data_IF_660432783711
#
_entry.id   IF_660432783711
#
_cell.length_a   1.000
_cell.length_b   1.000
_cell.length_c   1.000
_cell.angle_alpha   90.00
_cell.angle_beta   90.00
_cell.angle_gamma   90.00
#
_symmetry.space_group_name_H-M   'P 1'
#
loop_
_entity.id
_entity.type
_entity.pdbx_description
1 polymer ?
#
# COMPACT_ATOMS: atom_id res chain seq x y z
N UNK A 1 -13.71 -4.01 18.19
CA UNK A 1 -13.74 -5.38 17.35
C UNK A 1 -13.94 -6.58 18.43
N UNK A 2 -12.31 -6.97 19.03
CA UNK A 2 -12.24 -7.67 19.82
C UNK A 2 -13.18 -7.97 20.82
N UNK A 3 -13.50 -6.89 21.69
CA UNK A 3 -14.47 -6.75 22.63
C UNK A 3 -16.00 -7.42 21.92
N UNK A 4 -16.43 -7.00 21.16
CA UNK A 4 -17.76 -7.32 20.43
C UNK A 4 -17.69 -8.45 20.51
N UNK A 5 -17.06 -9.42 19.51
CA UNK A 5 -16.32 -10.63 19.29
C UNK A 5 -16.38 -11.51 20.62
N UNK A 6 -15.93 -10.94 21.55
CA UNK A 6 -15.76 -11.75 22.97
C UNK A 6 -17.55 -11.99 23.71
N UNK A 7 -18.06 -10.43 23.74
CA UNK A 7 -19.30 -10.58 24.07
C UNK A 7 -20.54 -11.25 23.18
N UNK A 8 -20.49 -11.83 21.54
CA UNK A 8 -21.06 -12.85 21.24
C UNK A 8 -20.37 -14.04 21.59
N UNK A 9 -19.93 -14.56 22.14
CA UNK A 9 -19.01 -15.69 22.60
C UNK A 9 -18.14 -16.35 22.10
N UNK A 10 -17.73 -15.69 20.70
CA UNK A 10 -15.91 -16.26 20.42
C UNK A 10 -15.52 -16.06 21.48
N UNK A 11 -14.32 -16.84 20.99
CA UNK A 11 -12.96 -17.21 22.08
C UNK A 11 -11.81 -16.44 21.49
N UNK A 12 -11.09 -16.13 21.83
CA UNK A 12 -9.55 -15.12 21.69
C UNK A 12 -8.87 -16.52 21.36
N UNK A 13 -8.26 -16.84 20.37
CA UNK A 13 -6.92 -16.97 20.36
C UNK A 13 -5.66 -16.62 20.49
N UNK A 14 -4.95 -16.73 21.32
CA UNK A 14 -3.32 -15.54 22.26
C UNK A 14 -4.16 -14.91 22.06
N UNK A 15 -3.25 -13.71 22.07
CA UNK A 15 -3.17 -11.97 22.38
C UNK A 15 -3.49 -11.23 20.82
N UNK A 16 -4.59 -10.05 21.70
CA UNK A 16 -4.59 -9.08 20.65
C UNK A 16 -4.02 -8.29 20.63
N UNK A 17 -3.63 -8.52 19.37
CA UNK A 17 -2.31 -7.06 18.69
C UNK A 17 -2.32 -5.70 18.23
N UNK A 18 -1.76 -5.19 18.75
CA UNK A 18 -1.57 -3.80 18.50
C UNK A 18 -0.25 -2.80 18.02
N UNK A 19 -0.50 -2.31 16.39
CA UNK A 19 0.83 -1.88 16.36
C UNK A 19 0.64 -0.12 16.57
N UNK A 20 1.91 0.15 16.33
CA UNK A 20 2.13 1.61 16.57
C UNK A 20 3.09 2.21 15.27
N UNK A 21 2.29 2.83 14.55
CA UNK A 21 2.72 3.49 13.60
C UNK A 21 3.17 4.92 13.81
N UNK A 22 2.64 5.74 14.92
CA UNK A 22 2.74 7.05 15.64
C UNK A 22 4.42 6.74 15.78
N UNK A 23 5.06 5.62 16.20
CA UNK A 23 6.22 5.81 16.69
C UNK A 23 7.15 5.24 15.50
N UNK A 24 6.99 4.63 14.35
CA UNK A 24 7.58 4.21 13.38
C UNK A 24 7.68 2.36 13.28
N UNK A 25 7.22 1.94 14.85
CA UNK A 25 7.54 0.49 15.24
C UNK A 25 6.58 -0.44 14.65
N UNK A 26 5.24 -0.24 13.66
CA UNK A 26 4.32 -0.77 13.17
C UNK A 26 4.47 -2.14 12.72
N UNK A 27 6.44 -2.64 12.54
CA UNK A 27 6.22 -3.66 11.59
C UNK A 27 7.44 -4.42 13.14
N UNK A 28 7.76 -4.38 13.89
CA UNK A 28 8.16 -4.57 15.17
C UNK A 28 6.85 -5.23 15.81
N UNK A 29 6.26 -4.27 16.06
CA UNK A 29 5.00 -4.54 17.02
C UNK A 29 4.00 -6.05 16.26
N UNK A 30 4.13 -5.79 14.72
CA UNK A 30 3.43 -6.61 14.35
C UNK A 30 3.99 -8.21 14.25
N UNK A 31 5.19 -8.33 13.87
CA UNK A 31 6.42 -9.32 13.63
C UNK A 31 6.27 -9.95 15.52
N UNK A 32 6.45 -9.22 16.38
CA UNK A 32 6.06 -9.92 18.05
C UNK A 32 5.14 -10.66 18.59
N UNK A 33 4.23 -9.94 17.85
CA UNK A 33 2.41 -10.44 18.35
C UNK A 33 2.56 -11.59 17.18
N UNK A 34 2.85 -11.98 16.29
CA UNK A 34 3.15 -12.91 15.12
C UNK A 34 3.36 -14.07 15.57
N UNK A 35 4.76 -14.01 15.88
CA UNK A 35 5.98 -14.65 16.84
C UNK A 35 5.46 -15.04 17.80
N UNK A 36 4.42 -14.75 18.54
CA UNK A 36 3.86 -15.05 19.94
C UNK A 36 2.68 -15.87 19.68
N UNK A 37 1.36 -15.58 18.54
CA UNK A 37 0.81 -15.98 18.23
C UNK A 37 0.46 -17.28 17.27
N UNK A 38 1.46 -17.55 16.79
CA UNK A 38 1.43 -18.81 15.59
C UNK A 38 1.53 -20.37 16.54
N UNK A 39 2.34 -19.93 17.50
CA UNK A 39 2.24 -21.33 18.20
C UNK A 39 1.13 -21.74 18.82
N UNK A 40 0.54 -20.96 19.28
CA UNK A 40 -0.65 -21.30 20.17
C UNK A 40 -1.85 -21.39 18.99
N UNK A 41 -1.73 -21.01 17.82
CA UNK A 41 -2.94 -21.24 16.84
C UNK A 41 -2.28 -23.41 16.16
N UNK A 42 -1.12 -23.17 16.41
CA UNK A 42 -0.88 -24.78 16.28
C UNK A 42 -1.28 -25.56 17.15
N UNK A 43 -0.62 -25.36 18.22
CA UNK A 43 -1.02 -25.98 19.21
C UNK A 43 -3.26 -26.31 19.52
N UNK A 44 -3.44 -25.14 19.64
CA UNK A 44 -4.96 -25.43 19.06
C UNK A 44 -5.59 -26.01 18.12
N UNK A 45 -5.27 -26.12 16.98
CA UNK A 45 -5.53 -26.62 15.99
C UNK A 45 -5.48 -28.14 15.90
N UNK A 46 -4.43 -28.54 16.80
CA UNK A 46 -3.29 -29.70 16.51
C UNK A 46 -2.75 -30.06 15.13
N UNK A 47 -1.93 -28.92 14.12
CA UNK A 47 -1.19 -28.56 13.38
C UNK A 47 0.11 -28.59 14.12
N UNK A 48 0.92 -29.32 14.89
CA UNK A 48 2.24 -29.49 14.90
C UNK A 48 3.09 -29.60 13.86
N UNK A 49 3.84 -28.21 13.81
CA UNK A 49 4.64 -28.02 13.13
C UNK A 49 4.99 -29.26 11.76
N UNK A 50 4.95 -29.02 10.90
CA UNK A 50 5.23 -29.63 9.63
C UNK A 50 5.77 -28.15 9.32
N UNK A 51 6.52 -27.40 10.64
CA UNK A 51 7.53 -26.36 9.50
C UNK A 51 8.57 -27.23 9.09
N UNK A 52 7.99 -27.76 7.60
CA UNK A 52 9.13 -27.73 6.39
C UNK A 52 9.52 -26.10 6.52
N UNK A 53 11.09 -26.25 6.29
CA UNK A 53 11.86 -25.28 6.15
C UNK A 53 10.65 -23.58 4.92
N UNK A 54 10.90 -22.63 5.57
CA UNK A 54 9.75 -21.62 4.97
C UNK A 54 10.36 -21.89 3.15
N UNK A 55 9.77 -22.92 2.44
CA UNK A 55 10.17 -22.62 1.31
C UNK A 55 9.05 -21.91 0.78
N UNK A 56 9.39 -20.63 -0.35
CA UNK A 56 8.53 -19.58 -1.11
C UNK A 56 7.41 -20.78 -1.70
N UNK A 57 5.91 -20.81 -1.29
CA UNK A 57 5.28 -21.31 -2.43
C UNK A 57 4.90 -20.11 -3.32
N UNK A 58 4.23 -20.03 -4.39
CA UNK A 58 3.95 -19.06 -5.48
C UNK A 58 2.71 -18.84 -5.03
N UNK A 59 1.86 -18.17 -4.80
CA UNK A 59 0.27 -17.66 -4.67
C UNK A 59 0.04 -17.38 -6.16
N UNK A 60 0.93 -16.99 -7.44
CA UNK A 60 1.13 -16.77 -9.06
C UNK A 60 1.37 -17.67 -9.77
N UNK A 61 0.56 -17.75 -11.06
CA UNK A 61 1.84 -18.25 -12.12
C UNK A 61 1.57 -17.17 -13.02
N UNK A 62 3.50 -17.19 -13.66
CA UNK A 62 3.07 -16.56 -15.07
C UNK A 62 2.70 -17.23 -15.87
N UNK A 63 1.87 -16.57 -17.18
CA UNK A 63 1.60 -17.03 -18.54
C UNK A 63 1.59 -16.09 -19.39
N UNK A 64 2.64 -16.53 -20.24
CA UNK A 64 3.63 -15.91 -20.94
C UNK A 64 2.23 -15.39 -22.66
N UNK A 65 1.29 -16.18 -22.51
CA UNK A 65 0.49 -15.76 -24.17
C UNK A 65 -0.65 -15.45 -23.90
N UNK A 66 -0.75 -13.98 -23.68
CA UNK A 66 -2.20 -13.26 -23.32
C UNK A 66 -1.92 -12.23 -24.62
N UNK A 67 -3.65 -12.25 -25.16
CA UNK A 67 -3.91 -11.78 -26.30
C UNK A 67 -4.03 -10.20 -25.59
N UNK A 68 -3.58 -9.33 -26.35
CA UNK A 68 -3.54 -8.16 -25.67
C UNK A 68 -4.59 -6.97 -25.77
N UNK A 69 -5.47 -8.02 -26.21
CA UNK A 69 -6.86 -7.32 -25.78
C UNK A 69 -7.67 -7.47 -24.61
N UNK A 70 -7.24 -8.77 -23.75
CA UNK A 70 -7.29 -9.20 -22.81
C UNK A 70 -6.64 -9.09 -21.31
N UNK A 71 -5.73 -8.18 -21.38
CA UNK A 71 -5.10 -7.52 -20.37
C UNK A 71 -4.74 -5.74 -19.94
N UNK A 72 -4.68 -5.55 -18.93
CA UNK A 72 -4.15 -4.23 -18.87
C UNK A 72 -3.24 -3.94 -18.49
N UNK A 73 -2.67 -2.55 -19.45
CA UNK A 73 -1.13 -2.04 -19.81
C UNK A 73 -0.69 -1.17 -18.77
N UNK A 74 -1.46 -1.08 -17.29
CA UNK A 74 -1.15 -0.44 -16.30
C UNK A 74 -2.14 0.60 -15.66
N UNK A 75 -3.02 0.23 -16.61
CA UNK A 75 -4.61 0.90 -15.67
C UNK A 75 -4.86 -0.11 -14.80
N UNK A 76 -5.45 1.33 -13.43
CA UNK A 76 -5.90 0.87 -12.60
C UNK A 76 -7.23 0.36 -12.71
N UNK A 77 -7.95 -0.74 -12.68
CA UNK A 77 -9.59 -1.22 -13.21
C UNK A 77 -9.54 -2.86 -12.17
N UNK A 78 -10.69 -2.87 -11.62
CA UNK A 78 -10.97 -4.07 -11.24
C UNK A 78 -11.67 -4.98 -12.10
N UNK A 79 -11.57 -4.82 -13.14
CA UNK A 79 -12.40 -5.11 -14.47
C UNK A 79 -11.91 -5.03 -15.77
N UNK A 80 -12.20 -6.25 -16.94
CA UNK A 80 -12.25 -5.62 -18.11
C UNK A 80 -12.95 -5.03 -18.71
N UNK A 81 -14.15 -5.15 -17.62
CA UNK A 81 -15.34 -3.73 -18.27
C UNK A 81 -14.88 -2.83 -17.89
N UNK A 82 -14.28 -2.38 -16.65
CA UNK A 82 -13.73 -1.10 -16.24
C UNK A 82 -12.79 -0.31 -17.60
N UNK A 83 -11.71 -1.52 -18.17
CA UNK A 83 -10.76 -0.97 -18.58
C UNK A 83 -11.55 -0.36 -20.05
N UNK A 84 -12.85 -0.79 -20.73
CA UNK A 84 -13.66 0.24 -22.13
C UNK A 84 -14.22 1.32 -21.56
N UNK A 85 -14.40 1.37 -20.06
CA UNK A 85 -15.34 2.82 -19.43
C UNK A 85 -14.74 3.80 -18.48
N UNK A 86 -13.22 3.44 -18.60
CA UNK A 86 -11.93 3.86 -17.73
C UNK A 86 -12.11 5.75 -17.66
N UNK A 87 -12.70 6.39 -18.08
CA UNK A 87 -13.48 7.89 -18.15
C UNK A 87 -14.91 7.87 -17.92
N UNK A 88 -15.32 6.88 -17.20
CA UNK A 88 -17.10 6.84 -17.22
C UNK A 88 -16.94 6.76 -15.82
N UNK A 89 -17.77 7.74 -15.07
CA UNK A 89 -18.55 7.45 -13.47
C UNK A 89 -19.38 5.89 -13.64
N UNK A 90 -19.23 5.53 -12.24
CA UNK A 90 -18.91 5.69 -10.86
C UNK A 90 -17.33 5.64 -10.65
N UNK A 91 -16.36 6.52 -10.16
CA UNK A 91 -14.97 6.50 -9.91
C UNK A 91 -14.92 6.08 -8.45
N UNK A 92 -13.82 5.21 -8.12
CA UNK A 92 -13.56 4.36 -6.84
C UNK A 92 -12.27 4.17 -6.85
N UNK A 93 -11.61 3.67 -5.74
CA UNK A 93 -10.19 3.09 -5.45
C UNK A 93 -9.89 2.03 -6.35
N UNK A 94 -10.54 1.42 -7.02
CA UNK A 94 -10.42 0.28 -8.17
C UNK A 94 -10.72 0.68 -9.82
N UNK A 95 -11.23 1.58 -9.53
CA UNK A 95 -11.36 2.31 -10.98
C UNK A 95 -11.24 3.96 -10.68
N UNK A 96 -10.15 4.49 -10.77
CA UNK A 96 -9.81 5.85 -10.75
C UNK A 96 -10.06 6.98 -11.80
N UNK A 97 -10.88 8.33 -11.52
CA UNK A 97 -10.48 9.06 -12.20
C UNK A 97 -9.00 9.80 -12.64
N UNK A 98 -8.99 9.47 -14.01
CA UNK A 98 -7.42 10.02 -14.31
C UNK A 98 -7.98 11.18 -14.66
N UNK A 99 -7.44 12.20 -14.07
CA UNK A 99 -7.36 13.37 -13.82
C UNK A 99 -6.46 13.88 -14.79
N UNK A 100 -6.65 14.81 -15.83
CA UNK A 100 -5.68 15.51 -16.71
C UNK A 100 -4.98 17.29 -15.23
N UNK A 101 -3.62 17.23 -15.19
CA UNK A 101 -2.96 18.30 -15.02
C UNK A 101 -2.58 19.83 -15.90
N UNK A 102 -3.75 20.82 -15.65
CA UNK A 102 -3.86 22.21 -16.96
C UNK A 102 -2.46 22.73 -16.73
N UNK A 103 -1.63 22.98 -15.44
CA UNK A 103 -1.00 23.83 -15.23
C UNK A 103 0.25 23.05 -13.47
N UNK A 104 1.08 23.75 -13.76
CA UNK A 104 2.32 23.32 -12.73
C UNK A 104 3.04 24.46 -12.29
N UNK A 105 2.98 25.14 -11.12
CA UNK A 105 3.94 25.77 -10.74
C UNK A 105 5.02 25.03 -9.56
N UNK A 106 6.60 25.35 -9.43
CA UNK A 106 6.93 25.23 -8.74
C UNK A 106 7.01 25.98 -8.01
N UNK A 107 6.63 25.59 -6.25
CA UNK A 107 6.94 26.66 -5.20
C UNK A 107 7.81 26.66 -4.47
N UNK A 108 9.29 25.70 -4.80
CA UNK A 108 10.17 25.87 -3.73
C UNK A 108 11.20 25.65 -4.78
N UNK A 109 12.44 26.31 -5.15
CA UNK A 109 13.40 25.38 -5.85
C UNK A 109 14.60 25.62 -4.66
N UNK A 110 15.02 23.99 -3.80
CA UNK A 110 15.99 24.01 -3.02
C UNK A 110 17.31 24.15 -3.42
N UNK A 111 17.87 25.11 -3.87
CA UNK A 111 19.27 25.48 -4.65
C UNK A 111 19.84 25.99 -3.83
N UNK A 112 20.31 24.89 -2.65
CA UNK A 112 21.38 25.47 -1.58
C UNK A 112 22.41 24.31 -1.54
N UNK A 113 23.13 24.41 -1.78
CA UNK A 113 24.61 23.58 -1.68
C UNK A 113 25.16 23.20 -0.13
N UNK A 114 24.42 23.59 0.71
CA UNK A 114 24.91 23.23 2.22
C UNK A 114 23.59 23.33 3.13
N UNK A 115 22.99 21.80 2.48
CA UNK A 115 22.12 20.96 3.59
C UNK A 115 23.01 19.13 3.46
N UNK A 116 23.26 18.80 4.86
CA UNK A 116 24.07 17.42 4.37
C UNK A 116 21.96 17.00 4.64
N UNK A 117 21.97 16.42 4.05
CA UNK A 117 20.05 15.77 3.93
C UNK A 117 20.61 13.98 4.59
N UNK A 118 20.76 13.98 5.87
CA UNK A 118 20.37 12.81 6.20
C UNK A 118 19.20 11.84 5.27
N UNK A 119 19.47 10.45 4.74
CA UNK A 119 19.03 9.98 3.92
C UNK A 119 17.81 9.57 4.22
N UNK A 120 16.87 10.01 5.43
CA UNK A 120 15.30 9.77 5.68
C UNK A 120 14.59 10.63 5.31
N UNK A 121 14.34 11.77 4.55
CA UNK A 121 13.38 12.32 3.91
C UNK A 121 13.01 12.18 2.99
N UNK A 122 12.44 10.86 3.17
CA UNK A 122 11.19 10.25 2.21
C UNK A 122 10.28 11.37 1.07
N UNK A 123 10.55 11.19 0.15
CA UNK A 123 9.62 12.45 -0.85
C UNK A 123 8.12 12.05 -0.67
N UNK A 124 7.74 12.70 0.18
CA UNK A 124 6.32 12.94 0.74
C UNK A 124 5.46 13.73 -0.75
N UNK A 125 5.16 13.35 -1.03
CA UNK A 125 4.65 13.37 -2.48
C UNK A 125 2.77 13.95 -1.66
N UNK A 126 2.93 14.88 -1.35
CA UNK A 126 1.60 15.57 -0.94
C UNK A 126 0.23 16.16 -1.86
N UNK A 127 -0.06 15.09 -2.21
CA UNK A 127 -1.18 15.70 -3.23
C UNK A 127 -2.35 15.93 -2.46
N UNK A 128 -2.80 17.87 -2.79
CA UNK A 128 -3.47 18.32 -2.33
C UNK A 128 -5.08 18.47 -3.61
N UNK A 129 -6.17 17.65 -3.20
CA UNK A 129 -7.11 18.29 -3.80
C UNK A 129 -8.07 19.14 -3.69
N UNK A 130 -8.20 20.20 -4.73
CA UNK A 130 -9.26 21.22 -4.14
C UNK A 130 -10.19 21.11 -5.61
N UNK A 131 -11.75 20.60 -4.53
CA UNK A 131 -12.52 21.17 -5.98
C UNK A 131 -12.92 22.82 -6.08
N UNK A 132 -12.99 23.04 -7.92
CA UNK A 132 -13.43 24.00 -8.33
C UNK A 132 -12.57 25.14 -7.87
N UNK A 133 -11.89 25.78 -8.93
CA UNK A 133 -11.17 27.16 -9.08
C UNK A 133 -9.88 27.48 -8.07
N UNK A 134 -8.88 27.48 -9.31
CA UNK A 134 -7.54 27.81 -8.98
C UNK A 134 -6.56 26.76 -7.84
N UNK A 135 -5.75 26.04 -9.11
CA UNK A 135 -4.45 25.79 -8.76
C UNK A 135 -4.49 24.58 -7.80
N UNK A 136 -3.82 23.02 -8.41
CA UNK A 136 -3.07 22.42 -8.31
C UNK A 136 -1.53 22.37 -7.84
N UNK A 137 -1.10 22.20 -6.49
CA UNK A 137 0.18 22.22 -6.14
C UNK A 137 0.65 20.86 -6.07
N UNK A 138 2.00 20.97 -6.85
CA UNK A 138 3.19 19.29 -6.70
C UNK A 138 4.39 19.90 -6.41
N UNK A 139 4.98 19.82 -5.09
CA UNK A 139 6.21 19.50 -4.83
C UNK A 139 7.01 18.39 -5.91
N UNK A 140 8.00 19.18 -6.44
CA UNK A 140 9.01 17.95 -6.91
C UNK A 140 10.56 18.45 -6.82
N UNK A 141 10.69 17.30 -5.92
CA UNK A 141 12.27 17.27 -6.14
C UNK A 141 12.87 16.59 -7.40
N UNK A 142 13.82 17.12 -7.74
CA UNK A 142 14.90 16.72 -8.84
C UNK A 142 15.59 16.45 -8.50
N UNK A 143 15.99 14.92 -8.41
CA UNK A 143 17.35 14.42 -8.49
C UNK A 143 18.24 14.51 -9.90
N UNK A 144 19.07 15.28 -9.40
CA UNK A 144 19.63 15.62 -11.17
C UNK A 144 21.17 14.78 -10.75
N UNK A 145 21.02 13.19 -12.12
CA UNK A 145 21.94 12.65 -12.04
C UNK A 145 23.21 13.20 -12.17
N UNK A 146 24.26 12.98 -11.32
CA UNK A 146 25.72 13.38 -11.42
C UNK A 146 26.09 11.84 -12.12
N UNK A 147 26.13 12.45 -13.43
CA UNK A 147 28.03 11.70 -14.50
C UNK A 147 28.17 10.05 -13.87
#
# INVERSE_FOLDING_TARGET
MNKELQRLGCELIGTFGKGDDGKGVLDEDYNDWKFDMMPMIASRFGVMSQLKKKEYAESFKVISNVDSKKFAHGEIVGSLRDLMFINRPPFHESKPFIAKFDNFKVIYDLHDGKHHYDDDMMMMMMMIFKKREERVYIVRSIFLDQS
#
